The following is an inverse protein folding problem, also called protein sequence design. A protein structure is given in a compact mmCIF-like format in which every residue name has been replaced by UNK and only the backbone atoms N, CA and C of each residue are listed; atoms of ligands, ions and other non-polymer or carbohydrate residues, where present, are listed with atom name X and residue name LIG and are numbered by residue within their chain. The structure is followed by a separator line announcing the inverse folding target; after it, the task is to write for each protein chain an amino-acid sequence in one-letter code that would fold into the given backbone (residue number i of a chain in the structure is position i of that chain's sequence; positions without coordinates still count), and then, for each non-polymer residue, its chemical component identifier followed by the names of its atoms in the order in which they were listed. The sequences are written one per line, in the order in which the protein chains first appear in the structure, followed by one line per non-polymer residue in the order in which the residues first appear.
data_IF_074160725217
#
_entry.id   IF_074160725217
#
_cell.length_a   1.000
_cell.length_b   1.000
_cell.length_c   1.000
_cell.angle_alpha   90.00
_cell.angle_beta   90.00
_cell.angle_gamma   90.00
#
_symmetry.space_group_name_H-M   'P 1'
#
loop_
_entity.id
_entity.type
_entity.pdbx_description
1 polymer ?
#
# COMPACT_ATOMS: atom_id res chain seq x y z
N UNK A 1 -22.53 15.97 -0.48
CA UNK A 1 -21.34 15.72 -0.07
C UNK A 1 -21.12 13.54 0.12
N UNK A 2 -20.43 13.34 -0.39
CA UNK A 2 -20.52 12.02 -0.67
C UNK A 2 -19.55 11.96 0.73
N UNK A 3 -20.16 10.47 1.90
CA UNK A 3 -19.23 9.97 2.82
C UNK A 3 -18.13 9.57 2.80
N UNK A 4 -17.18 9.51 3.28
CA UNK A 4 -15.71 8.91 3.59
C UNK A 4 -15.91 7.98 3.55
N UNK A 5 -14.51 7.59 3.19
CA UNK A 5 -14.62 5.49 3.15
C UNK A 5 -14.06 5.56 4.80
N UNK A 6 -13.30 6.35 5.42
CA UNK A 6 -13.19 6.44 7.05
C UNK A 6 -12.99 7.97 7.26
N UNK A 7 -13.57 8.03 8.13
CA UNK A 7 -13.44 9.48 9.50
C UNK A 7 -13.21 9.06 10.65
N UNK A 8 -12.01 10.15 11.40
CA UNK A 8 -11.63 9.93 12.44
C UNK A 8 -11.39 11.41 13.08
N UNK A 9 -12.29 11.26 14.18
CA UNK A 9 -12.60 12.90 14.89
C UNK A 9 -11.49 12.75 16.17
N UNK A 10 -11.09 13.30 16.65
CA UNK A 10 -10.09 13.65 17.51
C UNK A 10 -9.39 12.65 18.23
N UNK A 11 -9.66 11.56 17.52
CA UNK A 11 -8.47 10.45 17.99
C UNK A 11 -7.61 10.22 19.07
N UNK A 12 -7.92 9.94 20.25
CA UNK A 12 -7.11 9.33 21.06
C UNK A 12 -6.73 7.98 21.93
N UNK A 13 -5.61 7.79 22.14
CA UNK A 13 -5.23 6.17 22.43
C UNK A 13 -4.24 6.13 23.47
N UNK A 14 -5.00 5.77 24.55
CA UNK A 14 -3.40 5.62 25.49
C UNK A 14 -3.78 4.38 25.96
N UNK A 15 -2.10 3.24 26.33
CA UNK A 15 -1.99 2.30 27.02
C UNK A 15 -1.89 2.46 28.32
N UNK A 16 -2.85 1.59 29.23
CA UNK A 16 -1.85 1.56 30.56
C UNK A 16 -0.46 0.26 30.77
N UNK A 17 0.63 1.20 30.74
CA UNK A 17 1.84 -0.33 30.74
C UNK A 17 2.41 -0.47 32.18
N UNK A 18 2.40 -1.87 32.48
CA UNK A 18 3.34 -1.96 33.83
C UNK A 18 2.51 -1.68 34.60
N UNK A 19 2.92 -2.62 36.11
CA UNK A 19 2.02 -2.93 37.22
C UNK A 19 1.79 -0.84 37.95
N UNK A 20 2.47 -0.28 37.55
CA UNK A 20 2.67 0.93 37.80
C UNK A 20 1.22 1.85 37.27
N UNK A 21 0.69 1.70 35.92
CA UNK A 21 -0.45 2.12 35.14
C UNK A 21 0.36 3.25 34.77
N UNK A 22 1.79 3.47 33.90
CA UNK A 22 2.13 4.02 33.24
C UNK A 22 1.08 4.51 32.23
N UNK A 23 0.80 5.91 31.89
CA UNK A 23 0.11 5.63 30.55
C UNK A 23 0.85 6.05 29.12
N UNK A 24 0.69 5.04 28.38
CA UNK A 24 1.91 4.86 26.79
C UNK A 24 0.69 6.18 26.04
N UNK A 25 0.52 6.97 25.42
CA UNK A 25 -0.13 7.50 24.87
C UNK A 25 0.19 7.07 23.15
N UNK A 26 -0.74 6.42 22.56
CA UNK A 26 0.01 5.84 20.89
C UNK A 26 -0.29 6.53 19.95
N UNK A 27 -1.52 7.07 20.24
CA UNK A 27 -2.06 8.05 19.41
C UNK A 27 -3.19 9.84 19.99
N UNK A 28 -2.88 10.48 19.87
CA UNK A 28 -2.78 11.92 20.65
C UNK A 28 -3.30 13.02 19.49
N UNK A 29 -5.10 12.95 19.67
CA UNK A 29 -6.00 14.04 18.92
C UNK A 29 -5.99 13.75 17.40
N UNK A 30 -5.72 12.56 16.96
CA UNK A 30 -5.88 12.40 15.24
C UNK A 30 -6.91 12.39 15.23
N UNK A 31 -6.93 14.06 13.79
CA UNK A 31 -8.30 13.94 12.55
C UNK A 31 -7.65 13.25 11.19
N UNK A 32 -8.52 12.96 10.62
CA UNK A 32 -8.27 11.85 9.32
C UNK A 32 -9.57 11.50 8.82
N UNK A 33 -9.15 12.18 7.35
CA UNK A 33 -10.30 11.41 6.44
C UNK A 33 -10.10 11.21 5.16
N UNK A 34 -10.65 9.52 4.86
CA UNK A 34 -10.11 8.98 3.75
C UNK A 34 -11.29 8.82 2.39
N UNK A 35 -10.95 9.49 1.73
CA UNK A 35 -11.78 9.30 0.73
C UNK A 35 -11.95 8.31 -0.21
N UNK A 36 -13.31 8.28 -1.29
CA UNK A 36 -13.61 7.12 -1.88
C UNK A 36 -12.84 6.88 -2.86
N UNK A 37 -12.69 5.55 -3.58
CA UNK A 37 -12.00 5.11 -4.63
C UNK A 37 -10.32 6.26 -4.52
N UNK A 38 -9.57 6.34 -3.88
CA UNK A 38 -8.55 6.53 -3.45
C UNK A 38 -7.23 5.63 -3.01
N UNK A 39 -6.17 5.94 -3.12
CA UNK A 39 -5.23 5.05 -2.25
C UNK A 39 -4.09 5.75 -1.51
N UNK A 40 -4.84 5.70 -0.46
CA UNK A 40 -4.54 6.68 0.81
C UNK A 40 -3.13 5.86 2.02
N UNK A 41 -2.17 6.78 1.99
CA UNK A 41 -1.24 6.22 2.53
C UNK A 41 -0.84 6.63 4.10
N UNK A 42 -0.53 5.75 4.82
CA UNK A 42 -0.30 6.12 6.54
C UNK A 42 0.88 5.65 6.57
N UNK A 43 1.89 7.13 6.69
CA UNK A 43 3.07 7.53 6.86
C UNK A 43 3.79 7.43 8.05
N UNK A 44 4.89 6.91 8.65
CA UNK A 44 5.45 7.57 9.25
C UNK A 44 6.69 6.13 10.11
N UNK A 45 7.57 6.35 11.01
CA UNK A 45 8.74 5.54 11.95
C UNK A 45 7.63 4.24 12.46
N UNK A 46 8.63 3.69 12.81
CA UNK A 46 7.78 2.41 13.87
C UNK A 46 7.61 3.23 15.23
N UNK A 47 6.67 2.58 15.66
CA UNK A 47 6.24 3.17 16.82
C UNK A 47 4.94 5.15 16.96
N UNK A 48 5.11 5.37 15.79
CA UNK A 48 4.66 6.33 15.40
C UNK A 48 2.85 6.26 15.28
N UNK A 49 2.17 5.44 15.87
CA UNK A 49 1.25 5.04 15.79
C UNK A 49 -0.08 4.62 14.91
N UNK A 50 0.76 4.32 14.01
CA UNK A 50 0.45 3.62 12.35
C UNK A 50 -1.26 2.43 12.45
N UNK A 51 -0.36 1.27 13.42
CA UNK A 51 -0.74 0.08 13.37
C UNK A 51 -1.72 0.34 14.95
N UNK A 52 -1.55 1.04 15.43
CA UNK A 52 -2.58 1.41 16.89
C UNK A 52 -3.94 1.83 15.83
N UNK A 53 -3.57 3.48 15.00
CA UNK A 53 -4.89 3.75 14.04
C UNK A 53 -5.63 2.66 13.36
N UNK A 54 -4.53 1.79 12.79
CA UNK A 54 -5.32 0.74 11.64
C UNK A 54 -6.37 -0.31 12.53
N UNK A 55 -6.37 -0.50 14.40
CA UNK A 55 -6.20 -1.22 14.79
C UNK A 55 -7.73 -0.73 14.95
N UNK A 56 -7.60 0.70 15.59
CA UNK A 56 -9.39 1.38 15.79
C UNK A 56 -10.21 1.63 14.95
N UNK A 57 -9.45 1.62 13.47
CA UNK A 57 -10.47 1.59 12.50
C UNK A 57 -11.53 0.38 12.45
N UNK A 58 -10.45 -0.88 12.53
CA UNK A 58 -10.73 -1.94 12.32
C UNK A 58 -11.84 -2.49 13.59
N UNK A 59 -11.85 -1.11 14.89
CA UNK A 59 -12.43 -2.24 15.80
C UNK A 59 -12.30 -2.84 16.39
N UNK A 60 -10.80 -2.95 16.31
CA UNK A 60 -9.86 -4.47 17.28
C UNK A 60 -9.63 -3.66 18.50
N UNK A 61 -9.50 -2.29 18.53
CA UNK A 61 -9.33 -1.51 19.66
C UNK A 61 -9.78 -0.50 19.78
N UNK A 62 -10.94 -0.06 21.12
CA UNK A 62 -11.35 1.08 21.50
C UNK A 62 -10.20 2.35 21.60
N UNK A 63 -11.03 3.26 20.98
CA UNK A 63 -10.05 4.47 21.29
C UNK A 63 -10.56 4.92 22.89
N UNK A 64 -9.85 5.50 23.40
CA UNK A 64 -9.79 6.25 24.44
C UNK A 64 -10.03 7.40 24.82
N UNK A 65 -10.21 8.01 23.77
CA UNK A 65 -11.44 9.22 23.48
C UNK A 65 -11.55 9.79 22.21
N UNK A 66 -12.40 10.57 21.45
CA UNK A 66 -12.71 10.54 19.57
C UNK A 66 -13.68 9.95 19.34
N UNK A 67 -13.97 9.50 18.22
CA UNK A 67 -14.38 8.70 17.01
C UNK A 67 -13.69 7.93 15.67
N UNK A 68 -14.35 6.92 15.07
CA UNK A 68 -13.98 6.26 14.26
C UNK A 68 -15.13 5.99 13.26
N UNK A 69 -15.44 6.24 11.97
CA UNK A 69 -16.18 5.38 11.22
C UNK A 69 -15.70 4.82 9.88
N UNK A 70 -16.29 4.22 9.59
CA UNK A 70 -16.20 3.78 8.21
C UNK A 70 -17.25 3.78 6.89
N UNK A 71 -17.62 4.47 6.21
CA UNK A 71 -18.91 4.70 5.45
C UNK A 71 -19.92 5.20 6.71
N UNK A 72 -19.89 6.65 7.36
CA UNK A 72 -20.67 6.66 8.42
C UNK A 72 -21.04 5.92 9.46
N UNK A 73 -20.25 5.09 9.74
CA UNK A 73 -20.89 3.77 10.75
C UNK A 73 -19.73 3.73 11.87
N UNK A 74 -19.85 3.86 12.75
CA UNK A 74 -18.97 3.49 14.00
C UNK A 74 -18.24 2.15 14.07
N UNK A 75 -16.74 2.26 13.91
CA UNK A 75 -16.05 0.81 13.43
C UNK A 75 -16.02 0.25 14.28
N UNK A 76 -16.21 0.21 15.28
CA UNK A 76 -16.66 -1.01 16.14
C UNK A 76 -18.02 -1.94 15.93
N UNK A 77 -19.03 -1.70 15.79
CA UNK A 77 -20.01 -1.99 14.67
C UNK A 77 -19.61 -3.02 13.76
N UNK A 78 -20.21 -4.15 13.98
CA UNK A 78 -20.13 -5.15 12.90
C UNK A 78 -20.54 -4.96 11.23
N UNK A 79 -21.63 -4.37 11.26
CA UNK A 79 -21.77 -3.74 9.98
C UNK A 79 -20.94 -2.88 9.03
N UNK A 80 -20.09 -2.06 9.85
CA UNK A 80 -19.10 -0.96 9.33
C UNK A 80 -17.75 -2.04 8.60
N UNK A 81 -17.85 -3.43 9.52
CA UNK A 81 -16.29 -4.23 9.20
C UNK A 81 -16.79 -5.22 8.25
N UNK A 82 -17.87 -5.39 7.48
CA UNK A 82 -18.31 -5.92 6.29
C UNK A 82 -17.67 -6.03 5.04
N UNK A 83 -17.89 -4.42 4.99
CA UNK A 83 -17.10 -3.58 3.52
C UNK A 83 -15.70 -3.59 3.67
N UNK A 84 -14.86 -4.08 4.36
CA UNK A 84 -13.22 -4.45 5.01
C UNK A 84 -12.80 -5.24 4.60
N UNK A 85 -11.58 -4.92 4.07
CA UNK A 85 -10.57 -6.30 3.60
C UNK A 85 -9.95 -5.94 4.51
N UNK A 86 -8.93 -6.61 5.27
CA UNK A 86 -7.76 -6.62 5.79
C UNK A 86 -6.32 -7.58 5.42
N UNK A 87 -5.31 -7.14 5.53
CA UNK A 87 -4.33 -7.67 5.32
C UNK A 87 -2.96 -7.20 6.56
N UNK A 88 -2.74 -8.03 7.63
CA UNK A 88 -1.85 -7.53 8.83
C UNK A 88 -0.77 -7.71 8.02
N UNK A 89 0.56 -6.65 8.64
CA UNK A 89 1.93 -6.95 8.43
C UNK A 89 2.62 -8.14 8.51
N UNK A 90 2.19 -9.11 9.36
CA UNK A 90 2.64 -10.76 9.44
C UNK A 90 1.40 -11.27 9.59
N UNK A 91 0.50 -11.98 8.48
CA UNK A 91 0.06 -12.70 8.78
C UNK A 91 0.12 -14.17 8.60
N UNK A 92 -0.85 -14.74 9.56
CA UNK A 92 -0.83 -16.21 9.94
C UNK A 92 -1.70 -17.09 9.47
N UNK A 93 -0.87 -18.04 8.90
CA UNK A 93 -2.02 -18.79 8.05
C UNK A 93 -1.52 -20.31 8.45
N UNK A 94 -3.02 -21.08 8.50
CA UNK A 94 -2.58 -22.55 8.49
C UNK A 94 -1.67 -23.19 7.55
N UNK A 95 -0.20 -23.48 8.11
CA UNK A 95 0.07 -23.91 7.08
C UNK A 95 0.35 -25.03 5.92
N UNK A 96 -0.74 -26.08 6.83
CA UNK A 96 -1.37 -27.63 6.13
C UNK A 96 -1.52 -27.01 4.82
N UNK A 97 -3.12 -26.02 4.78
CA UNK A 97 -3.52 -25.73 3.63
C UNK A 97 -3.07 -25.26 2.41
N UNK A 98 -3.50 -25.59 1.22
CA UNK A 98 -3.47 -25.12 -0.25
C UNK A 98 -3.74 -23.41 -0.26
N UNK A 99 -3.25 -22.89 -1.13
CA UNK A 99 -3.57 -21.80 -0.96
C UNK A 99 -4.91 -21.21 -1.35
N UNK A 100 -5.27 -22.29 -2.09
CA UNK A 100 -7.24 -22.18 -2.66
C UNK A 100 -8.35 -22.80 -1.41
N UNK A 101 -7.96 -23.28 -0.86
CA UNK A 101 -8.11 -24.10 0.69
C UNK A 101 -8.72 -23.07 1.22
N UNK A 102 -7.10 -22.33 1.62
CA UNK A 102 -7.07 -21.01 2.66
C UNK A 102 -8.33 -19.99 2.33
N UNK A 103 -8.13 -19.43 0.57
CA UNK A 103 -9.17 -18.51 0.28
C UNK A 103 -10.33 -19.03 0.26
N UNK A 104 -10.82 -20.14 -0.15
CA UNK A 104 -11.88 -20.57 0.37
C UNK A 104 -12.40 -20.90 2.15
N UNK A 105 -11.98 -21.02 2.95
CA UNK A 105 -11.91 -21.04 4.17
C UNK A 105 -12.41 -19.17 4.56
N UNK A 106 -11.71 -18.41 4.49
CA UNK A 106 -12.07 -17.24 4.30
C UNK A 106 -13.23 -16.44 3.69
N UNK A 107 -13.91 -16.90 2.54
CA UNK A 107 -14.32 -16.58 1.78
C UNK A 107 -16.09 -17.54 2.41
N UNK A 108 -15.80 -18.15 3.37
CA UNK A 108 -17.26 -18.94 4.05
C UNK A 108 -17.00 -18.62 5.27
N UNK A 109 -16.35 -17.80 5.92
CA UNK A 109 -16.15 -16.91 6.53
C UNK A 109 -16.46 -15.61 7.02
N UNK A 110 -16.23 -14.78 5.76
CA UNK A 110 -16.93 -13.70 5.51
C UNK A 110 -18.35 -13.96 4.91
N UNK A 111 -18.80 -15.09 4.78
CA UNK A 111 -20.48 -15.12 4.48
C UNK A 111 -20.47 -14.87 2.76
N UNK A 112 -19.24 -15.18 1.76
CA UNK A 112 -19.64 -15.27 0.37
C UNK A 112 -21.34 -16.70 0.00
N UNK A 113 -21.78 -16.20 -0.69
CA UNK A 113 -22.80 -17.08 -1.13
C UNK A 113 -22.39 -18.63 -1.46
N UNK A 114 -22.60 -19.81 -1.13
CA UNK A 114 -22.42 -20.64 -1.37
C UNK A 114 -22.19 -21.20 -2.82
N UNK A 115 -23.11 -20.41 -3.56
CA UNK A 115 -22.76 -20.43 -5.38
C UNK A 115 -21.63 -19.86 -5.93
N UNK A 116 -21.34 -18.72 -5.32
CA UNK A 116 -20.00 -17.86 -5.70
C UNK A 116 -18.77 -18.35 -5.53
N UNK A 117 -18.53 -18.54 -3.90
CA UNK A 117 -17.54 -19.19 -3.25
C UNK A 117 -16.47 -19.58 -4.49
N UNK A 118 -16.28 -20.33 -5.10
CA UNK A 118 -15.26 -20.78 -6.32
C UNK A 118 -14.97 -19.86 -7.00
N UNK A 119 -16.48 -18.94 -7.60
CA UNK A 119 -16.03 -17.78 -8.48
C UNK A 119 -14.82 -16.81 -7.86
N UNK A 120 -15.68 -16.91 -6.96
CA UNK A 120 -14.79 -15.30 -5.89
C UNK A 120 -13.41 -15.24 -5.21
N UNK A 121 -13.46 -17.06 -5.61
CA UNK A 121 -11.69 -17.83 -4.84
C UNK A 121 -10.88 -17.69 -6.13
N UNK A 122 -11.12 -18.18 -7.41
CA UNK A 122 -10.74 -18.10 -8.51
C UNK A 122 -10.38 -17.13 -8.74
N UNK A 123 -11.18 -15.87 -9.13
CA UNK A 123 -10.85 -14.23 -9.39
C UNK A 123 -9.53 -13.77 -8.56
N UNK A 124 -10.20 -14.15 -7.19
CA UNK A 124 -9.04 -13.30 -6.39
C UNK A 124 -7.44 -13.91 -6.58
N UNK A 125 -7.54 -15.39 -6.65
CA UNK A 125 -5.86 -16.19 -6.77
C UNK A 125 -5.80 -15.75 -8.24
N UNK A 126 -6.61 -15.04 -9.22
CA UNK A 126 -5.88 -15.25 -10.02
C UNK A 126 -5.57 -13.13 -10.39
N UNK A 127 -6.11 -12.27 -9.68
CA UNK A 127 -5.90 -11.14 -9.42
C UNK A 127 -4.45 -10.94 -8.88
N UNK A 128 -3.88 -12.11 -7.83
CA UNK A 128 -3.33 -11.55 -6.97
C UNK A 128 -1.29 -12.86 -7.73
N UNK A 129 -2.21 -13.07 -8.67
CA UNK A 129 -0.76 -14.14 -9.37
C UNK A 129 -0.54 -14.89 -9.04
N UNK A 130 -1.54 -16.04 -8.38
CA UNK A 130 -0.97 -16.90 -7.54
C UNK A 130 -1.98 -18.45 -8.10
N UNK A 131 -2.26 -18.48 -9.38
CA UNK A 131 -2.70 -19.61 -10.15
C UNK A 131 -2.25 -20.75 -9.89
N UNK A 132 -0.84 -21.26 -10.24
CA UNK A 132 -0.22 -21.98 -10.57
C UNK A 132 0.38 -22.41 -9.10
N UNK A 133 0.38 -21.25 -7.96
CA UNK A 133 1.43 -21.96 -6.80
C UNK A 133 -0.38 -22.38 -5.94
N UNK A 134 -1.70 -21.89 -6.44
CA UNK A 134 -2.98 -21.78 -5.70
C UNK A 134 -2.85 -23.27 -4.68
N UNK A 135 -3.06 -24.79 -5.14
CA UNK A 135 -2.56 -26.08 -5.01
C UNK A 135 -1.41 -26.19 -4.18
N UNK A 136 -0.76 -25.33 -4.17
CA UNK A 136 0.93 -25.81 -3.18
C UNK A 136 0.24 -25.30 -1.68
N UNK A 137 0.60 -26.31 -0.45
CA UNK A 137 0.63 -25.51 1.10
C UNK A 137 1.28 -24.60 1.11
N UNK A 138 0.69 -23.91 1.95
CA UNK A 138 0.88 -22.50 2.38
C UNK A 138 2.18 -22.50 2.91
N UNK A 139 2.65 -23.34 3.97
CA UNK A 139 3.91 -23.29 4.46
C UNK A 139 5.17 -23.73 3.62
N UNK A 140 5.25 -23.83 2.67
CA UNK A 140 6.04 -23.59 1.41
C UNK A 140 6.16 -22.54 0.35
N UNK A 141 5.25 -21.63 0.84
CA UNK A 141 5.32 -20.02 -0.31
C UNK A 141 6.31 -19.57 0.74
N UNK A 142 6.87 -18.78 0.12
CA UNK A 142 7.79 -17.41 -0.13
C UNK A 142 6.75 -16.38 0.64
N UNK A 143 7.82 -15.48 1.58
CA UNK A 143 7.01 -14.38 1.96
C UNK A 143 6.01 -13.43 1.11
N UNK A 144 6.62 -13.49 0.01
CA UNK A 144 6.10 -12.53 -1.40
C UNK A 144 5.06 -13.38 -1.65
N UNK A 145 4.71 -14.42 -2.03
CA UNK A 145 3.61 -15.33 -1.78
C UNK A 145 2.86 -15.43 -0.57
N UNK A 146 3.39 -15.15 0.57
CA UNK A 146 2.19 -15.41 1.61
C UNK A 146 1.66 -13.84 1.64
N UNK A 147 2.28 -12.94 1.57
CA UNK A 147 1.82 -11.51 1.44
C UNK A 147 0.36 -11.72 0.06
N UNK A 148 0.82 -11.94 -0.97
CA UNK A 148 -0.45 -12.41 -2.44
C UNK A 148 -1.58 -13.37 -1.83
N UNK A 149 -1.43 -14.22 -1.25
CA UNK A 149 -2.26 -14.91 -0.51
C UNK A 149 -3.24 -14.41 0.19
N UNK A 150 -2.61 -13.65 1.42
CA UNK A 150 -2.99 -12.44 2.19
C UNK A 150 -4.00 -11.93 1.70
N UNK A 151 -3.14 -10.77 0.41
CA UNK A 151 -4.53 -10.04 -0.18
C UNK A 151 -5.40 -10.67 -0.44
N UNK A 152 -5.07 -11.95 -1.47
CA UNK A 152 -6.27 -13.17 -1.95
C UNK A 152 -7.69 -13.00 -0.85
N UNK A 153 -7.32 -13.41 0.07
CA UNK A 153 -7.61 -13.97 1.67
C UNK A 153 -8.91 -12.72 1.44
N UNK A 154 -8.12 -11.30 1.78
CA UNK A 154 -8.82 -10.15 2.27
C UNK A 154 -9.59 -9.57 0.55
N UNK A 155 -9.39 -10.28 0.21
CA UNK A 155 -10.41 -9.19 -1.17
C UNK A 155 -11.49 -10.55 -1.45
N UNK A 156 -11.63 -11.61 -0.94
CA UNK A 156 -12.59 -12.93 -1.60
C UNK A 156 -14.18 -12.58 -1.13
N UNK A 157 -14.31 -11.81 -0.34
CA UNK A 157 -15.93 -11.40 0.01
C UNK A 157 -15.76 -9.73 -1.00
N UNK A 158 -15.21 -9.30 -1.41
CA UNK A 158 -15.68 -7.87 -2.15
C UNK A 158 -15.57 -6.82 -1.67
N UNK A 159 -14.59 -6.47 -0.83
CA UNK A 159 -14.62 -5.25 -0.20
C UNK A 159 -14.97 -4.23 -1.03
N UNK A 160 -15.21 -2.64 -0.39
CA UNK A 160 -15.18 -1.24 -0.89
C UNK A 160 -14.09 -0.77 0.02
N UNK A 161 -13.42 -1.31 0.88
CA UNK A 161 -11.99 -0.72 1.95
C UNK A 161 -11.55 -1.87 2.09
N UNK A 162 -10.38 -1.57 1.58
CA UNK A 162 -9.03 -2.76 1.87
C UNK A 162 -8.17 -2.22 2.63
N UNK A 163 -7.27 -2.44 4.06
CA UNK A 163 -7.10 -1.88 4.79
C UNK A 163 -5.48 -2.93 4.62
N UNK A 164 -4.18 -2.24 4.42
CA UNK A 164 -3.01 -3.34 3.98
C UNK A 164 -2.21 -2.32 5.13
N UNK A 165 -1.86 -3.55 6.64
CA UNK A 165 -0.69 -2.89 7.24
C UNK A 165 1.03 -3.49 6.91
N UNK A 166 1.75 -2.68 6.43
CA UNK A 166 2.84 -2.91 5.88
C UNK A 166 3.16 -4.06 5.08
N UNK A 167 2.01 -3.72 3.65
CA UNK A 167 1.86 -5.01 2.60
C UNK A 167 2.97 -5.39 2.08
N UNK A 168 4.24 -4.90 1.67
CA UNK A 168 5.31 -4.59 1.14
C UNK A 168 6.78 -5.24 1.90
N UNK A 169 6.58 -5.31 3.41
CA UNK A 169 7.93 -5.40 4.21
C UNK A 169 8.35 -6.54 4.67
N UNK A 170 9.77 -6.79 4.00
CA UNK A 170 10.26 -7.51 3.82
C UNK A 170 10.48 -8.61 2.68
N UNK A 171 9.67 -8.12 1.79
CA UNK A 171 9.31 -8.46 0.39
C UNK A 171 10.32 -8.24 -0.33
N UNK A 172 10.79 -9.08 -1.64
CA UNK A 172 11.93 -8.42 -2.09
C UNK A 172 11.38 -7.61 -3.61
N UNK A 173 12.17 -6.60 -4.10
CA UNK A 173 11.50 -5.39 -4.88
C UNK A 173 10.73 -6.01 -6.11
N UNK A 174 10.53 -7.18 -6.79
CA UNK A 174 9.77 -7.56 -7.81
C UNK A 174 8.38 -8.17 -7.22
N UNK A 175 8.48 -8.65 -5.95
CA UNK A 175 7.47 -9.09 -5.40
C UNK A 175 6.52 -7.82 -4.72
N UNK A 176 7.15 -6.24 -4.02
CA UNK A 176 6.62 -5.26 -3.92
C UNK A 176 5.88 -4.86 -4.96
N UNK A 177 6.57 -4.82 -6.11
CA UNK A 177 6.67 -4.08 -7.42
C UNK A 177 4.72 -4.69 -7.70
N UNK A 178 4.89 -6.07 -7.69
CA UNK A 178 3.84 -7.13 -8.18
C UNK A 178 2.42 -6.48 -6.73
N UNK A 179 2.75 -6.47 -5.60
CA UNK A 179 1.71 -5.61 -4.94
C UNK A 179 1.39 -4.60 -5.05
N UNK A 180 2.40 -3.58 -5.23
CA UNK A 180 1.68 -1.97 -5.45
C UNK A 180 0.92 -2.44 -6.98
N UNK A 181 1.30 -3.35 -8.79
CA UNK A 181 0.03 -2.95 -9.28
C UNK A 181 -1.05 -3.53 -8.87
N UNK A 182 -1.63 -4.58 -7.46
CA UNK A 182 -2.75 -4.98 -7.43
C UNK A 182 -3.38 -4.31 -6.67
N UNK A 183 -2.57 -2.97 -6.14
CA UNK A 183 -3.16 -2.03 -5.32
C UNK A 183 -3.93 -1.29 -6.46
N UNK A 184 -3.34 -0.61 -7.59
CA UNK A 184 -3.34 -0.09 -9.01
C UNK A 184 -4.81 -0.73 -9.10
N UNK A 185 -5.04 -2.00 -9.26
CA UNK A 185 -5.98 -2.56 -9.84
C UNK A 185 -7.24 -2.37 -8.65
N UNK A 186 -7.00 -2.70 -7.75
CA UNK A 186 -8.43 -2.11 -7.04
C UNK A 186 -8.92 -1.08 -7.14
N UNK A 187 -7.75 -0.01 -6.94
CA UNK A 187 -8.28 1.36 -7.54
C UNK A 187 -8.93 1.44 -8.85
N UNK A 188 -8.36 0.88 -9.73
CA UNK A 188 -9.16 0.80 -11.44
C UNK A 188 -10.66 -0.16 -10.90
N UNK A 189 -10.68 -0.57 -10.24
CA UNK A 189 -12.12 -1.24 -9.48
C UNK A 189 -12.95 -0.42 -8.95
N UNK A 190 -12.68 0.74 -8.18
CA UNK A 190 -13.54 1.42 -7.46
C UNK A 190 -13.11 1.26 -6.19
N UNK A 191 -12.16 0.15 -5.80
CA UNK A 191 -11.74 0.51 -4.56
C UNK A 191 -11.39 1.16 -3.89
N UNK A 192 -11.39 1.45 -2.34
CA UNK A 192 -10.69 2.47 -1.45
C UNK A 192 -9.76 1.55 -1.07
N UNK A 193 -8.14 2.10 -0.99
CA UNK A 193 -7.10 1.34 -0.09
C UNK A 193 -6.53 2.52 0.89
N UNK A 194 -6.46 2.02 2.11
CA UNK A 194 -6.01 2.46 3.03
C UNK A 194 -4.36 1.55 3.48
N UNK A 195 -3.49 2.00 2.69
CA UNK A 195 -2.28 1.50 3.38
C UNK A 195 -1.03 2.03 4.40
N UNK A 196 -0.46 1.28 5.21
CA UNK A 196 0.48 1.70 5.91
C UNK A 196 1.98 1.57 5.31
N UNK A 197 2.81 2.43 5.44
CA UNK A 197 4.21 2.49 5.38
C UNK A 197 5.14 2.99 6.19
N UNK A 198 6.90 2.85 6.43
CA UNK A 198 7.84 3.24 6.68
C UNK A 198 8.67 3.82 5.97
N UNK A 199 8.72 3.55 4.16
CA UNK A 199 9.45 3.43 3.09
C UNK A 199 8.78 4.35 2.29
N UNK A 200 9.23 6.17 2.37
CA UNK A 200 8.38 6.84 1.63
C UNK A 200 8.80 6.48 0.42
N UNK A 201 9.48 5.86 -0.44
CA UNK A 201 9.90 6.03 -1.91
C UNK A 201 9.02 4.58 -2.42
N UNK A 202 8.15 3.80 -1.75
CA UNK A 202 7.70 3.21 -2.52
C UNK A 202 5.97 3.40 -2.12
N UNK A 203 5.72 4.67 -1.48
CA UNK A 203 4.74 5.40 -1.74
C UNK A 203 4.09 6.11 -2.65
N UNK A 204 5.46 6.80 -3.01
CA UNK A 204 5.54 8.18 -3.89
C UNK A 204 4.67 8.00 -5.22
N UNK A 205 4.89 6.80 -5.91
CA UNK A 205 4.32 6.37 -6.80
C UNK A 205 3.78 5.35 -6.90
N UNK A 206 2.59 5.36 -5.90
CA UNK A 206 1.45 4.38 -5.53
C UNK A 206 0.20 5.31 -5.18
N UNK A 207 0.50 6.01 -4.14
CA UNK A 207 -1.08 6.61 -3.35
C UNK A 207 -1.15 7.84 -3.98
N UNK A 208 -2.23 8.69 -3.57
CA UNK A 208 -3.08 9.75 -4.16
C UNK A 208 -2.95 10.63 -2.78
N UNK A 209 -3.34 10.01 -1.86
CA UNK A 209 -2.93 10.90 -0.81
C UNK A 209 -2.00 10.69 0.17
N UNK A 210 -1.85 11.32 1.18
CA UNK A 210 -0.92 10.67 2.48
C UNK A 210 -1.05 11.21 4.07
N UNK A 211 -0.75 10.62 5.02
CA UNK A 211 -0.83 11.03 6.17
C UNK A 211 0.43 10.87 6.67
N UNK A 212 1.09 11.84 7.26
CA UNK A 212 2.28 11.40 8.11
C UNK A 212 2.30 11.39 9.16
N UNK A 213 2.43 9.75 10.17
CA UNK A 213 1.99 10.50 11.86
C UNK A 213 4.40 10.50 12.51
N UNK A 214 4.01 10.64 13.36
CA UNK A 214 5.05 10.89 14.35
C UNK A 214 4.54 10.89 15.71
N UNK A 215 4.90 9.97 16.49
CA UNK A 215 4.80 9.92 17.97
C UNK A 215 3.16 10.07 18.21
N UNK A 216 2.86 9.53 17.85
CA UNK A 216 1.06 9.62 17.75
C UNK A 216 0.34 10.84 17.62
N UNK A 217 0.88 12.02 16.51
CA UNK A 217 0.64 12.90 16.51
C UNK A 217 0.62 13.01 14.52
N UNK A 218 -0.40 13.67 13.89
CA UNK A 218 -0.14 13.79 12.57
C UNK A 218 0.41 15.10 12.28
N UNK A 219 1.42 14.91 11.46
CA UNK A 219 2.30 15.91 11.24
C UNK A 219 2.15 16.85 9.69
N UNK A 220 1.48 15.80 9.28
CA UNK A 220 1.17 16.75 7.33
C UNK A 220 0.25 15.98 6.97
N UNK A 221 -0.87 16.09 6.58
CA UNK A 221 -1.43 15.58 5.08
C UNK A 221 -1.75 16.03 4.28
N UNK A 222 -2.05 15.31 2.94
CA UNK A 222 -2.00 16.26 1.74
C UNK A 222 -1.64 15.09 0.42
N UNK A 223 -1.92 15.61 -0.72
CA UNK A 223 -1.92 14.86 -2.03
C UNK A 223 -0.15 14.44 -2.38
N UNK A 224 0.01 13.10 -2.35
CA UNK A 224 1.12 13.26 -2.55
C UNK A 224 2.59 13.89 -3.85
N UNK A 225 1.76 14.43 -4.96
CA UNK A 225 2.32 15.29 -5.90
C UNK A 225 2.37 16.87 -5.12
N UNK A 226 1.82 17.34 -4.37
CA UNK A 226 1.96 18.72 -3.76
C UNK A 226 2.96 18.74 -2.77
N UNK A 227 2.91 17.31 -1.71
CA UNK A 227 3.65 17.27 -0.99
C UNK A 227 5.53 16.76 -1.17
N UNK A 228 5.75 16.28 -2.37
CA UNK A 228 7.40 16.47 -2.85
C UNK A 228 7.34 17.54 -3.73
N UNK A 229 6.58 18.31 -4.26
CA UNK A 229 6.95 19.51 -5.40
C UNK A 229 7.94 20.36 -4.39
N UNK A 230 8.79 20.61 -4.97
CA UNK A 230 9.93 21.67 -4.33
C UNK A 230 9.43 22.91 -4.94
N UNK A 231 8.75 24.13 -3.72
CA UNK A 231 8.21 24.72 -4.27
C UNK A 231 9.03 26.09 -5.07
N UNK A 232 10.19 25.86 -4.77
CA UNK A 232 11.34 27.16 -5.23
C UNK A 232 11.99 26.63 -6.93
N UNK A 233 12.06 25.07 -7.03
CA UNK A 233 13.03 24.59 -8.09
C UNK A 233 12.05 23.42 -9.33
N UNK A 234 12.62 24.01 -10.25
CA UNK A 234 12.25 23.15 -11.46
C UNK A 234 13.33 21.96 -11.39
N UNK A 235 13.45 21.04 -12.07
CA UNK A 235 14.45 20.10 -12.87
C UNK A 235 13.93 19.56 -13.90
N UNK A 236 15.30 19.99 -14.55
CA UNK A 236 15.12 20.17 -16.00
C UNK A 236 15.98 18.66 -16.65
N UNK A 237 15.48 18.06 -17.33
CA UNK A 237 16.14 16.60 -17.75
C UNK A 237 16.49 17.18 -19.29
N UNK A 238 17.55 16.97 -19.96
CA UNK A 238 18.28 17.16 -20.86
C UNK A 238 19.29 16.09 -21.11
N UNK A 239 18.87 15.93 -22.69
CA UNK A 239 19.81 14.79 -23.57
C UNK A 239 20.19 15.22 -24.76
N UNK A 240 21.59 14.83 -24.80
CA UNK A 240 22.40 14.87 -25.87
C UNK A 240 23.33 16.38 -26.08
N UNK A 241 23.26 17.17 -24.91
CA UNK A 241 24.11 18.31 -24.70
C UNK A 241 25.98 18.30 -24.99
N UNK A 242 25.81 19.29 -25.74
CA UNK A 242 27.83 19.24 -25.69
C UNK A 242 28.21 19.64 -24.60
N UNK A 243 29.71 20.29 -24.25
CA UNK A 243 29.94 21.06 -23.48
C UNK A 243 29.91 22.19 -23.53
N UNK A 244 29.70 22.50 -24.47
CA UNK A 244 29.07 23.96 -25.09
C UNK A 244 28.22 24.39 -25.05
N UNK A 245 27.31 23.35 -25.44
CA UNK A 245 25.65 23.78 -25.25
C UNK A 245 25.36 23.90 -23.78
N UNK A 246 26.50 22.70 -22.75
CA UNK A 246 25.72 22.85 -21.50
C UNK A 246 26.00 24.68 -21.05
N UNK A 247 27.18 24.89 -21.76
CA UNK A 247 27.86 26.85 -21.08
C UNK A 247 26.39 27.39 -21.18
N UNK A 248 26.04 27.54 -22.77
CA UNK A 248 24.94 28.36 -22.69
C UNK A 248 23.87 28.58 -22.55
N UNK A 249 22.97 26.89 -22.32
CA UNK A 249 22.03 26.82 -21.21
C UNK A 249 21.87 27.39 -19.63
N UNK A 250 23.38 27.01 -18.77
CA UNK A 250 23.41 27.41 -17.55
C UNK A 250 24.00 29.02 -17.48
N UNK A 251 24.64 29.77 -18.69
CA UNK A 251 24.57 30.85 -18.80
C UNK A 251 22.90 31.75 -19.22
N UNK A 252 21.78 31.01 -19.96
CA UNK A 252 20.74 31.44 -20.01
C UNK A 252 19.70 31.76 -18.88
N UNK A 253 20.01 30.26 -18.36
CA UNK A 253 19.60 30.56 -16.91
C UNK A 253 19.57 31.73 -15.53
N UNK A 254 20.92 32.30 -15.74
CA UNK A 254 21.63 32.95 -15.07
C UNK A 254 21.12 34.44 -15.81
N UNK A 255 21.06 34.74 -17.01
CA UNK A 255 20.56 35.89 -17.37
C UNK A 255 19.00 36.13 -17.17
N UNK A 256 17.73 34.96 -16.74
CA UNK A 256 16.88 35.04 -16.28
C UNK A 256 16.55 35.15 -15.20
N UNK A 257 17.36 35.20 -14.46
CA UNK A 257 17.76 35.58 -12.73
C UNK A 257 17.30 34.04 -12.28
N UNK A 258 17.91 33.40 -12.53
CA UNK A 258 17.73 31.62 -12.30
C UNK A 258 19.09 31.23 -11.73
N UNK A 259 19.34 30.31 -11.01
CA UNK A 259 20.60 29.60 -10.59
C UNK A 259 20.31 27.93 -10.71
N UNK A 260 21.73 27.82 -11.34
CA UNK A 260 21.64 26.27 -11.50
C UNK A 260 22.37 25.93 -10.29
N UNK A 261 21.30 25.25 -9.04
CA UNK A 261 21.62 24.66 -8.16
C UNK A 261 22.50 23.63 -8.04
N UNK A 262 22.20 22.38 -8.98
CA UNK A 262 22.68 21.11 -9.25
C UNK A 262 22.78 20.54 -10.65
N UNK A 263 24.14 20.40 -11.02
CA UNK A 263 24.23 19.31 -12.38
C UNK A 263 24.48 18.16 -12.03
N UNK A 264 23.85 17.08 -12.61
CA UNK A 264 24.33 15.63 -12.16
C UNK A 264 23.06 14.25 -12.94
N UNK A 265 23.72 13.80 -13.42
CA UNK A 265 23.43 12.92 -14.07
C UNK A 265 22.13 12.06 -13.16
N UNK A 266 20.96 11.69 -14.28
CA UNK A 266 19.79 11.13 -13.80
C UNK A 266 20.43 9.49 -13.50
N UNK A 267 19.88 9.26 -12.52
CA UNK A 267 20.35 7.76 -11.80
C UNK A 267 19.15 7.08 -11.34
N UNK A 268 19.12 6.12 -11.86
CA UNK A 268 17.93 5.28 -11.24
C UNK A 268 18.33 4.47 -9.86
N UNK A 269 17.18 4.57 -9.38
CA UNK A 269 17.17 3.53 -8.34
C UNK A 269 17.71 2.18 -8.29
N UNK A 270 18.44 1.61 -7.38
CA UNK A 270 19.27 0.18 -7.36
C UNK A 270 17.61 -0.99 -7.76
N UNK A 271 16.37 -0.28 -7.18
CA UNK A 271 15.34 -1.25 -6.98
C UNK A 271 14.74 -1.14 -8.06
N UNK A 272 14.74 0.28 -9.04
CA UNK A 272 14.65 0.67 -10.49
C UNK A 272 15.30 -0.32 -11.69
N UNK A 273 16.46 0.09 -11.67
CA UNK A 273 17.35 -0.38 -12.49
C UNK A 273 17.71 -2.06 -12.33
N UNK A 274 17.05 -2.85 -11.34
CA UNK A 274 17.25 -4.42 -10.89
C UNK A 274 15.73 -4.47 -11.34
N UNK A 275 14.58 -3.68 -11.69
CA UNK A 275 13.21 -4.61 -11.92
C UNK A 275 13.52 -4.03 -13.64
N UNK A 276 13.76 -3.42 -13.77
CA UNK A 276 14.65 -2.90 -15.34
C UNK A 276 15.31 -4.06 -15.81
N UNK A 277 16.46 -4.64 -15.40
CA UNK A 277 17.16 -5.31 -15.73
C UNK A 277 16.10 -7.10 -15.60
N UNK A 278 15.68 -7.34 -14.87
CA UNK A 278 14.69 -8.61 -14.77
C UNK A 278 13.53 -8.50 -16.00
N UNK A 279 12.87 -7.61 -15.93
CA UNK A 279 11.56 -7.06 -16.70
C UNK A 279 12.20 -7.27 -18.51
N UNK A 280 13.91 -6.99 -18.73
CA UNK A 280 14.02 -6.99 -20.06
C UNK A 280 15.06 -8.45 -20.47
N UNK A 281 14.71 -9.28 -19.04
CA UNK A 281 15.38 -11.01 -19.58
C UNK A 281 14.18 -11.83 -19.09
N UNK A 282 13.12 -11.42 -18.38
CA UNK A 282 12.16 -11.98 -18.88
C UNK A 282 10.90 -12.26 -20.32
N UNK A 283 11.41 -10.83 -20.83
CA UNK A 283 10.55 -10.38 -21.58
C UNK A 283 11.99 -10.87 -23.15
N UNK A 284 13.27 -11.42 -23.17
CA UNK A 284 13.95 -12.10 -23.92
C UNK A 284 13.86 -13.49 -23.80
N UNK A 285 13.37 -14.03 -22.34
CA UNK A 285 13.17 -15.42 -22.27
C UNK A 285 11.97 -15.26 -22.80
N UNK A 286 10.89 -15.12 -22.78
CA UNK A 286 9.25 -15.31 -23.55
C UNK A 286 9.40 -15.03 -24.71
N UNK A 287 10.20 -13.86 -25.31
CA UNK A 287 10.46 -14.37 -27.10
C UNK A 287 11.31 -15.26 -27.60
N UNK A 288 12.68 -16.00 -26.73
CA UNK A 288 13.57 -17.43 -26.83
C UNK A 288 11.96 -18.52 -27.53
N UNK A 289 10.92 -18.75 -26.14
CA UNK A 289 10.30 -19.89 -26.10
C UNK A 289 9.40 -19.51 -26.98
N UNK A 290 8.75 -18.60 -27.37
CA UNK A 290 7.64 -18.42 -28.66
C UNK A 290 8.32 -18.56 -29.79
N UNK A 291 9.86 -18.38 -30.14
CA UNK A 291 10.83 -18.26 -31.60
C UNK A 291 11.14 -20.02 -31.87
N UNK A 292 10.95 -20.57 -31.01
CA UNK A 292 11.88 -22.08 -30.69
C UNK A 292 10.58 -23.19 -30.86
N UNK A 293 9.44 -22.26 -31.13
CA UNK A 293 8.02 -23.66 -31.58
C UNK A 293 8.08 -23.60 -32.87
N UNK A 294 9.15 -23.38 -34.10
CA UNK A 294 8.53 -23.27 -35.34
C UNK A 294 10.18 -23.98 -35.90
N UNK A 295 10.39 -25.29 -35.91
CA UNK A 295 11.39 -25.86 -36.24
C UNK A 295 10.21 -27.48 -36.50
#
# INVERSE_FOLDING_TARGET
MTTPAIRIQHLTKDFSVGIRGIKLRAVDDLCLEVGNNEIFGLLGPNGSGKSTTIKVILGLLEASTGSCEIYGKPSQQVAARRSVGFLPEAPYFYRYLTGHELVRYYARICMVPRSEIDRAVDSVIELVGMTEAAHRRVGTYSKGMLQRIGLAQSLVHDPQLVILDEPTAGVDPLGSAGIAEIVRELKRRGKTVLLSSHLLAQIEGLCDRVAILHRGKLVQEGRVDELVEAKDAESLVVEGLSPEGRAAVEATIEAQGGRLARVEKPRLSLDAYFLKEVQQRESEHANKVRGGESL
#
